data_IF_170932866707
#
_entry.id   IF_170932866707
#
_cell.length_a   1.000
_cell.length_b   1.000
_cell.length_c   1.000
_cell.angle_alpha   90.00
_cell.angle_beta   90.00
_cell.angle_gamma   90.00
#
_symmetry.space_group_name_H-M   'P 1'
#
loop_
_entity.id
_entity.type
_entity.pdbx_description
1 polymer ?
#
# COMPACT_ATOMS: atom_id res chain seq x y z
N UNK A 1 -0.76 -6.35 -12.93
CA UNK A 1 0.44 -6.30 -13.52
C UNK A 1 0.88 -8.48 -13.00
N UNK A 2 1.61 -9.01 -14.19
CA UNK A 2 1.62 -10.16 -13.52
C UNK A 2 3.21 -10.19 -12.71
N UNK A 3 3.40 -11.03 -11.54
CA UNK A 3 5.13 -11.78 -11.28
C UNK A 3 5.81 -12.73 -11.71
N UNK A 4 6.36 -12.19 -12.64
CA UNK A 4 6.79 -13.41 -12.95
C UNK A 4 8.17 -14.43 -12.45
N UNK A 5 8.62 -15.44 -12.14
CA UNK A 5 9.49 -15.92 -11.44
C UNK A 5 10.85 -15.36 -12.25
N UNK A 6 11.50 -15.19 -11.65
CA UNK A 6 13.38 -15.35 -11.41
C UNK A 6 13.33 -13.58 -12.18
N UNK A 7 12.45 -12.74 -11.85
CA UNK A 7 12.55 -11.54 -11.59
C UNK A 7 12.61 -10.78 -10.64
N UNK A 8 13.37 -9.70 -10.16
CA UNK A 8 13.41 -8.63 -9.16
C UNK A 8 12.12 -8.24 -8.27
N UNK A 9 11.07 -8.04 -9.27
CA UNK A 9 9.71 -7.94 -8.56
C UNK A 9 9.50 -9.18 -7.51
N UNK A 10 9.62 -10.69 -8.18
CA UNK A 10 9.36 -12.12 -7.59
C UNK A 10 10.06 -11.72 -6.13
N UNK A 11 11.62 -11.64 -6.43
CA UNK A 11 12.33 -11.70 -5.09
C UNK A 11 12.28 -10.60 -3.78
N UNK A 12 11.26 -9.55 -4.43
CA UNK A 12 11.06 -8.74 -3.59
C UNK A 12 9.86 -8.75 -3.17
N UNK A 13 8.75 -9.43 -3.45
CA UNK A 13 7.81 -10.34 -3.25
C UNK A 13 7.98 -11.52 -2.37
N UNK A 14 8.81 -12.29 -2.61
CA UNK A 14 9.32 -13.25 -1.80
C UNK A 14 10.03 -13.03 -0.66
N UNK A 15 10.70 -11.85 -0.42
CA UNK A 15 11.34 -11.43 0.43
C UNK A 15 9.85 -11.00 1.79
N UNK A 16 9.37 -10.31 1.26
CA UNK A 16 8.20 -9.27 1.99
C UNK A 16 7.26 -10.85 2.44
N UNK A 17 7.19 -11.79 1.42
CA UNK A 17 6.48 -12.79 2.20
C UNK A 17 6.81 -13.63 3.16
N UNK A 18 8.15 -13.71 2.98
CA UNK A 18 8.89 -14.43 4.23
C UNK A 18 9.71 -13.74 5.29
N UNK A 19 9.16 -12.53 5.45
CA UNK A 19 9.94 -11.92 6.59
C UNK A 19 9.14 -12.29 7.87
N UNK A 20 9.51 -12.60 8.33
CA UNK A 20 8.65 -13.53 10.07
C UNK A 20 8.75 -12.06 10.72
N UNK A 21 10.24 -11.11 11.40
CA UNK A 21 10.06 -10.30 12.10
C UNK A 21 8.94 -9.27 11.79
N UNK A 22 8.61 -8.79 10.85
CA UNK A 22 7.35 -8.10 10.40
C UNK A 22 6.03 -8.65 10.60
N UNK A 23 5.12 -8.11 10.50
CA UNK A 23 3.37 -8.59 9.98
C UNK A 23 3.40 -9.51 9.01
N UNK A 24 3.23 -10.69 9.05
CA UNK A 24 2.73 -11.64 7.99
C UNK A 24 1.67 -11.10 7.35
N UNK A 25 1.85 -10.49 5.96
CA UNK A 25 1.21 -10.25 4.76
C UNK A 25 0.72 -11.46 3.91
N UNK A 26 -0.72 -10.99 3.65
CA UNK A 26 -1.37 -12.17 2.24
C UNK A 26 -0.17 -11.97 0.63
N UNK A 27 -0.91 -12.81 0.27
CA UNK A 27 -0.11 -12.98 -1.31
C UNK A 27 -0.54 -11.59 -2.06
N UNK A 28 -1.69 -11.11 -2.32
CA UNK A 28 -2.08 -9.73 -2.52
C UNK A 28 -1.40 -8.63 -1.80
N UNK A 29 -1.42 -8.63 -0.77
CA UNK A 29 -0.64 -7.42 0.04
C UNK A 29 1.14 -7.53 -0.37
N UNK A 30 1.68 -8.57 -0.65
CA UNK A 30 2.40 -8.76 -0.99
C UNK A 30 3.00 -8.09 -2.02
N UNK A 31 2.21 -8.90 -3.38
CA UNK A 31 2.59 -8.69 -4.36
C UNK A 31 2.15 -7.17 -4.53
N UNK A 32 0.99 -6.72 -4.53
CA UNK A 32 0.46 -5.42 -4.79
C UNK A 32 1.83 -4.08 -3.71
N UNK A 33 2.67 -4.65 -2.78
CA UNK A 33 4.12 -3.45 -2.28
C UNK A 33 4.86 -4.07 -3.49
N UNK A 34 5.32 -5.39 -3.95
CA UNK A 34 6.44 -5.14 -4.72
C UNK A 34 6.25 -4.70 -6.63
N UNK A 35 4.92 -4.74 -6.25
CA UNK A 35 4.71 -4.22 -7.62
C UNK A 35 4.82 -2.73 -7.29
N UNK A 36 4.75 -2.40 -6.70
CA UNK A 36 4.35 -0.38 -6.29
C UNK A 36 5.42 -0.65 -6.27
N UNK A 37 7.10 -0.72 -5.94
CA UNK A 37 8.30 -1.21 -5.43
C UNK A 37 8.79 -1.05 -7.08
N UNK A 38 8.32 -1.89 -7.73
CA UNK A 38 8.99 -1.90 -8.86
C UNK A 38 8.62 -0.88 -9.89
N UNK A 39 7.86 -0.01 -9.91
CA UNK A 39 7.19 0.77 -10.73
C UNK A 39 7.46 2.37 -10.14
N UNK A 40 8.50 2.44 -9.24
CA UNK A 40 8.24 3.47 -7.78
C UNK A 40 7.35 4.16 -8.08
N UNK A 41 6.22 3.30 -7.94
CA UNK A 41 4.30 4.09 -7.46
C UNK A 41 4.11 4.45 -5.89
N UNK A 42 3.14 3.78 -5.63
CA UNK A 42 2.44 4.37 -4.67
C UNK A 42 1.54 2.99 -3.86
N UNK A 43 1.69 2.69 -2.52
CA UNK A 43 0.85 1.70 -2.35
C UNK A 43 -0.65 2.06 -1.07
N UNK A 44 -1.55 1.53 -2.16
CA UNK A 44 -2.91 2.34 -1.06
C UNK A 44 -2.84 1.03 0.14
N UNK A 45 -2.53 1.47 1.51
CA UNK A 45 -2.91 0.87 2.79
C UNK A 45 -2.97 1.08 3.79
N UNK A 46 -4.29 0.65 4.63
CA UNK A 46 -4.60 1.43 5.61
C UNK A 46 -3.96 1.13 6.90
N UNK A 47 -3.25 0.42 6.77
CA UNK A 47 -1.93 0.25 8.19
C UNK A 47 -0.47 0.34 7.72
N UNK A 48 -0.29 1.30 7.98
CA UNK A 48 1.31 1.89 7.32
C UNK A 48 1.89 1.73 8.29
N UNK A 49 2.01 1.37 9.48
CA UNK A 49 2.75 1.30 10.38
C UNK A 49 3.64 -0.59 10.36
N UNK A 50 2.36 -1.07 9.61
CA UNK A 50 2.64 -2.78 9.41
C UNK A 50 3.29 -2.93 8.67
N UNK A 51 3.53 -1.99 7.68
CA UNK A 51 4.54 -2.33 6.55
C UNK A 51 5.97 -1.27 6.72
N UNK A 52 6.03 -0.39 7.87
CA UNK A 52 6.96 0.14 7.77
C UNK A 52 8.52 0.23 7.58
N UNK A 53 8.95 -0.78 7.78
CA UNK A 53 10.04 -1.38 7.28
C UNK A 53 10.48 -1.31 5.73
N UNK A 54 9.56 -1.76 4.69
CA UNK A 54 9.04 -1.49 3.84
C UNK A 54 9.13 -0.33 3.29
N UNK A 55 8.18 0.41 3.65
CA UNK A 55 8.61 2.21 3.10
C UNK A 55 9.76 2.80 3.83
N UNK A 56 10.30 2.59 4.44
CA UNK A 56 11.67 3.31 4.97
C UNK A 56 12.62 2.59 3.78
N UNK A 57 13.04 1.35 3.80
CA UNK A 57 13.53 0.18 3.06
C UNK A 57 13.48 0.71 1.30
N UNK A 58 12.57 1.17 0.89
CA UNK A 58 12.43 0.94 -0.56
C UNK A 58 12.38 2.32 -0.59
N UNK A 59 12.18 3.50 -0.13
CA UNK A 59 11.57 5.01 -0.36
C UNK A 59 9.99 4.77 -0.87
N UNK A 60 9.12 3.54 -0.68
CA UNK A 60 7.86 3.62 -1.21
C UNK A 60 6.54 4.77 0.06
N UNK A 61 5.79 5.38 -1.21
CA UNK A 61 5.23 6.32 -0.63
C UNK A 61 3.72 4.83 -0.12
N UNK A 62 3.13 5.42 0.95
CA UNK A 62 1.87 4.70 1.00
C UNK A 62 0.74 5.95 1.24
N UNK A 63 -0.58 5.42 0.37
CA UNK A 63 -1.76 6.37 1.04
C UNK A 63 -2.80 5.61 1.86
N UNK A 64 -3.57 6.02 2.61
CA UNK A 64 -4.66 5.60 3.03
C UNK A 64 -5.71 6.07 2.97
N UNK A 65 -6.88 5.22 2.95
CA UNK A 65 -8.49 5.50 2.63
C UNK A 65 -8.73 6.80 2.74
N UNK A 66 -8.30 7.35 3.88
CA UNK A 66 -8.34 8.43 4.66
C UNK A 66 -8.22 9.60 3.54
N UNK A 67 -6.79 8.96 3.18
CA UNK A 67 -5.90 10.24 2.50
C UNK A 67 -6.45 10.44 0.83
N UNK A 68 -6.99 9.25 0.09
CA UNK A 68 -7.78 9.50 -0.72
C UNK A 68 -9.37 10.25 -0.55
N UNK A 69 -9.92 9.86 0.48
CA UNK A 69 -11.96 10.53 0.78
C UNK A 69 -11.05 12.21 1.07
N UNK A 70 -10.04 12.14 1.92
CA UNK A 70 -9.89 13.72 2.35
C UNK A 70 -9.24 14.67 0.76
N UNK A 71 -9.00 13.89 -0.03
CA UNK A 71 -8.40 14.77 -1.56
C UNK A 71 -9.29 14.83 -2.36
N UNK A 72 -10.50 13.25 -2.54
CA UNK A 72 -11.78 13.88 -2.69
C UNK A 72 -12.62 14.99 -2.62
N UNK A 73 -12.92 15.12 -1.26
CA UNK A 73 -13.67 16.31 -0.55
C UNK A 73 -12.77 17.87 -0.84
N UNK A 74 -11.21 17.46 -1.08
CA UNK A 74 -10.40 19.01 -1.36
C UNK A 74 -10.95 19.44 -3.07
N UNK A 75 -11.28 18.48 -3.44
CA UNK A 75 -11.41 18.53 -5.08
C UNK A 75 -13.40 18.59 -4.69
N UNK A 76 -13.86 18.72 -4.15
CA UNK A 76 -14.85 19.08 -4.58
C UNK A 76 -15.88 17.85 -4.89
N UNK A 77 -15.51 16.52 -5.15
CA UNK A 77 -16.16 15.44 -5.57
C UNK A 77 -16.93 14.97 -4.84
N UNK A 78 -16.65 14.87 -3.39
CA UNK A 78 -17.47 14.29 -2.67
C UNK A 78 -18.20 15.53 -1.30
N UNK A 79 -19.26 15.46 -1.16
CA UNK A 79 -19.93 16.43 0.19
C UNK A 79 -18.76 15.94 1.62
N UNK A 80 -18.92 17.19 2.47
CA UNK A 80 -18.60 17.02 3.75
C UNK A 80 -19.01 16.07 4.38
N UNK A 81 -20.59 15.55 4.13
CA UNK A 81 -21.13 14.72 4.61
C UNK A 81 -20.85 12.92 4.45
N UNK A 82 -20.97 13.36 2.76
CA UNK A 82 -19.88 11.89 2.78
C UNK A 82 -18.67 11.55 3.15
N UNK A 83 -17.82 12.27 3.11
CA UNK A 83 -16.38 12.40 3.84
C UNK A 83 -17.00 11.63 5.11
N UNK A 84 -17.47 12.30 5.97
CA UNK A 84 -17.90 11.94 7.53
C UNK A 84 -18.35 10.82 7.66
N UNK A 85 -19.43 10.48 6.48
CA UNK A 85 -19.76 8.89 6.70
C UNK A 85 -18.86 7.81 6.01
N UNK A 86 -18.04 8.23 5.79
CA UNK A 86 -16.23 7.42 5.59
C UNK A 86 -15.38 7.21 6.68
N UNK A 87 -15.11 7.92 7.35
CA UNK A 87 -13.92 8.15 8.31
C UNK A 87 -14.64 7.87 9.67
N UNK A 88 -16.08 7.74 10.00
CA UNK A 88 -16.63 7.83 11.23
C UNK A 88 -16.91 5.93 10.90
N UNK A 89 -16.85 5.05 10.39
CA UNK A 89 -16.90 3.27 10.24
C UNK A 89 -15.66 2.88 10.96
#
# INVERSE_FOLDING_TARGET
EEISYNTKTFDIYYEIKNDHKNQVLGDGEASSIAIAIKNKGVVAYNNPNAIKDYLEKYDLRCITSEDIFNELFKKGIISKKELKDFLEK
#
